data_IF_645894407765
#
_entry.id   IF_645894407765
#
_cell.length_a   1.000
_cell.length_b   1.000
_cell.length_c   1.000
_cell.angle_alpha   90.00
_cell.angle_beta   90.00
_cell.angle_gamma   90.00
#
_symmetry.space_group_name_H-M   'P 1'
#
loop_
_entity.id
_entity.type
_entity.pdbx_description
1 polymer ?
#
# COMPACT_ATOMS: atom_id res chain seq x y z
N UNK A 1 5.85 -1.87 11.04
CA UNK A 1 5.71 -0.79 10.14
C UNK A 1 4.42 -0.14 10.14
N UNK A 2 3.25 -0.30 10.98
CA UNK A 2 1.90 0.03 10.36
C UNK A 2 1.68 0.67 9.27
N UNK A 3 2.02 0.27 8.29
CA UNK A 3 0.99 0.64 7.06
C UNK A 3 0.20 0.59 6.66
N UNK A 4 -0.96 1.66 6.20
CA UNK A 4 -1.68 1.82 5.77
C UNK A 4 -2.21 2.39 4.51
N UNK A 5 -3.52 2.26 4.37
CA UNK A 5 -3.39 2.12 2.52
C UNK A 5 -2.70 1.16 0.88
N UNK A 6 -1.58 1.78 1.34
CA UNK A 6 -0.71 1.21 0.73
C UNK A 6 1.04 1.43 1.09
N UNK A 7 1.90 -0.34 0.39
CA UNK A 7 3.00 0.00 0.48
C UNK A 7 3.76 -0.93 -0.94
N UNK A 8 4.77 -0.64 -1.27
CA UNK A 8 5.25 -1.40 -2.40
C UNK A 8 6.91 -1.79 -1.59
N UNK A 9 6.60 -3.34 -1.25
CA UNK A 9 7.65 -4.40 -0.70
C UNK A 9 8.71 -4.20 -1.81
N UNK A 10 10.14 -3.87 -1.72
CA UNK A 10 11.49 -4.34 -3.01
C UNK A 10 12.22 -5.43 -2.60
N UNK A 11 12.90 -6.51 -3.17
CA UNK A 11 13.11 -7.42 -2.44
C UNK A 11 14.91 -7.88 -3.68
N UNK A 12 15.75 -8.47 -2.85
CA UNK A 12 17.14 -8.53 -3.88
C UNK A 12 16.21 -10.57 -3.18
N UNK A 13 16.46 -11.33 -4.93
CA UNK A 13 16.31 -12.88 -4.99
C UNK A 13 17.43 -13.15 -5.14
N UNK A 14 18.11 -14.26 -4.36
CA UNK A 14 19.67 -14.74 -4.76
C UNK A 14 19.10 -16.00 -5.53
N UNK A 15 20.03 -16.69 -6.52
CA UNK A 15 20.24 -17.52 -7.23
C UNK A 15 20.08 -18.99 -6.66
N UNK A 16 20.40 -18.95 -5.48
CA UNK A 16 19.38 -20.25 -4.61
C UNK A 16 18.17 -20.26 -3.75
N UNK A 17 17.39 -19.23 -4.40
CA UNK A 17 16.19 -18.83 -4.42
C UNK A 17 15.73 -18.40 -2.51
N UNK A 18 16.99 -17.73 -1.98
CA UNK A 18 17.13 -16.70 -0.65
C UNK A 18 16.25 -15.32 -1.38
N UNK A 19 15.34 -14.76 -0.14
CA UNK A 19 14.37 -13.58 -0.52
C UNK A 19 14.84 -12.75 0.45
N UNK A 20 15.69 -11.64 0.56
CA UNK A 20 15.62 -10.51 1.08
C UNK A 20 15.15 -9.74 1.22
N UNK A 21 14.68 -9.03 2.01
CA UNK A 21 13.36 -7.70 1.62
C UNK A 21 14.62 -6.22 2.05
N UNK A 22 14.60 -5.39 1.02
CA UNK A 22 15.43 -4.44 0.74
C UNK A 22 14.61 -3.14 1.37
N UNK A 23 13.83 -3.18 0.81
CA UNK A 23 12.75 -1.87 1.41
C UNK A 23 11.63 -1.84 1.35
N UNK A 24 10.48 -0.52 1.86
CA UNK A 24 9.39 -0.57 1.68
C UNK A 24 9.00 1.00 1.51
N UNK A 25 8.76 0.84 0.24
CA UNK A 25 8.14 2.20 -0.38
C UNK A 25 6.28 2.75 0.38
N UNK A 26 6.51 3.37 1.26
CA UNK A 26 5.11 3.69 1.58
C UNK A 26 4.18 4.62 0.38
N UNK A 27 4.61 5.78 0.27
CA UNK A 27 4.41 6.23 -1.08
C UNK A 27 5.00 5.58 -2.77
N UNK A 28 5.18 4.96 -3.18
CA UNK A 28 5.99 4.38 -4.26
C UNK A 28 5.13 5.18 -5.72
N UNK A 29 5.78 5.54 -6.29
CA UNK A 29 5.34 5.88 -7.65
C UNK A 29 4.27 5.28 -8.66
N UNK A 30 3.75 6.34 -8.90
CA UNK A 30 1.98 6.20 -9.09
C UNK A 30 1.43 6.51 -10.41
N UNK A 31 2.14 6.69 -11.31
CA UNK A 31 2.11 6.92 -12.92
C UNK A 31 1.06 5.92 -13.21
N UNK A 32 0.66 6.22 -14.14
CA UNK A 32 -0.07 4.88 -15.21
C UNK A 32 1.21 3.56 -15.44
N UNK A 33 2.24 4.35 -15.73
CA UNK A 33 3.62 3.37 -16.01
C UNK A 33 4.29 2.49 -14.94
N UNK A 34 4.27 3.30 -13.98
CA UNK A 34 4.90 2.92 -12.47
C UNK A 34 4.47 1.71 -12.05
N UNK A 35 5.53 1.09 -11.55
CA UNK A 35 5.41 -0.23 -10.66
C UNK A 35 4.50 -0.81 -9.69
N UNK A 36 3.72 0.24 -9.13
CA UNK A 36 3.01 -0.27 -7.73
C UNK A 36 1.52 -0.49 -9.05
N UNK A 37 0.72 0.79 -9.51
CA UNK A 37 -0.39 0.28 -10.66
C UNK A 37 -0.09 -1.03 -11.22
N UNK A 38 0.85 -0.99 -12.18
CA UNK A 38 1.42 -2.33 -13.08
C UNK A 38 0.85 -3.44 -12.36
N UNK A 39 1.93 -3.23 -11.54
CA UNK A 39 0.95 -5.16 -10.65
C UNK A 39 -0.03 -5.05 -10.13
N UNK A 40 -0.66 -4.55 -9.21
CA UNK A 40 -2.22 -4.66 -9.48
C UNK A 40 -2.86 -4.39 -10.82
N UNK A 41 -2.68 -4.22 -12.15
CA UNK A 41 -3.00 -4.05 -13.19
C UNK A 41 -2.97 -5.82 -13.62
N UNK A 42 -1.66 -5.65 -13.54
CA UNK A 42 -1.39 -7.71 -14.12
C UNK A 42 -2.58 -8.56 -12.94
N UNK A 43 -2.58 -8.22 -11.82
CA UNK A 43 -3.34 -9.16 -10.93
C UNK A 43 -5.07 -8.75 -11.16
N UNK A 44 -5.12 -8.14 -12.05
CA UNK A 44 -6.84 -8.04 -12.51
C UNK A 44 -7.50 -6.60 -11.90
N UNK A 45 -6.99 -6.08 -11.24
CA UNK A 45 -7.38 -4.55 -10.52
C UNK A 45 -6.58 -3.49 -11.36
N UNK A 46 -7.80 -2.53 -12.19
CA UNK A 46 -7.25 -1.23 -12.78
C UNK A 46 -6.92 -0.03 -12.22
N UNK A 47 -6.33 0.48 -12.73
CA UNK A 47 -5.64 1.58 -11.93
C UNK A 47 -6.99 2.54 -11.18
N UNK A 48 -8.19 3.09 -12.07
CA UNK A 48 -9.54 3.63 -11.66
C UNK A 48 -9.94 2.92 -10.33
N UNK A 49 -9.81 1.53 -10.06
CA UNK A 49 -10.28 0.42 -9.16
C UNK A 49 -9.71 0.76 -7.78
N UNK A 50 -8.18 0.76 -8.33
CA UNK A 50 -7.45 1.05 -7.07
C UNK A 50 -7.43 2.12 -6.85
N UNK A 51 -7.79 2.94 -7.07
CA UNK A 51 -7.91 4.27 -7.05
C UNK A 51 -9.10 4.56 -5.80
N UNK A 52 -10.04 3.98 -6.38
CA UNK A 52 -11.29 4.16 -5.58
C UNK A 52 -11.11 3.72 -4.06
N UNK A 53 -10.59 2.41 -4.55
CA UNK A 53 -9.84 1.54 -2.64
C UNK A 53 -8.96 1.86 -2.30
N UNK A 54 -8.14 3.27 -2.66
CA UNK A 54 -7.40 3.92 -1.95
C UNK A 54 -7.93 4.80 -1.11
N UNK A 55 -9.10 5.30 -1.60
CA UNK A 55 -9.65 6.07 -0.84
C UNK A 55 -10.85 5.93 0.22
N UNK A 56 -11.28 4.79 -0.25
CA UNK A 56 -12.45 3.56 0.77
C UNK A 56 -11.52 3.64 2.30
N UNK A 57 -10.35 3.05 2.03
CA UNK A 57 -8.82 2.61 2.88
C UNK A 57 -8.67 3.81 3.31
N UNK A 58 -8.89 4.78 2.64
CA UNK A 58 -8.38 6.15 4.02
C UNK A 58 -9.44 6.93 4.75
N UNK A 59 -10.75 6.50 3.83
CA UNK A 59 -12.13 7.42 5.31
C UNK A 59 -12.36 5.83 5.99
N UNK A 60 -12.66 4.83 5.59
CA UNK A 60 -12.01 3.84 6.92
C UNK A 60 -11.33 4.03 7.79
N UNK A 61 -10.20 4.16 7.66
CA UNK A 61 -9.08 4.62 8.63
C UNK A 61 -9.38 5.59 9.39
N UNK A 62 -9.67 6.87 8.76
CA UNK A 62 -9.92 8.08 9.18
C UNK A 62 -11.45 7.53 10.70
N UNK A 63 -12.63 7.18 10.08
CA UNK A 63 -13.77 6.93 10.87
C UNK A 63 -13.48 5.94 12.17
N UNK A 64 -11.95 5.19 11.59
CA UNK A 64 -12.21 4.08 13.32
C UNK A 64 -11.13 4.90 14.05
N UNK A 65 -10.14 6.13 13.56
CA UNK A 65 -9.62 6.63 14.64
C UNK A 65 -10.04 7.85 15.47
N UNK A 66 -10.78 8.38 14.33
CA UNK A 66 -11.99 9.40 15.07
C UNK A 66 -13.28 8.59 16.38
N UNK A 67 -13.29 7.22 16.27
CA UNK A 67 -13.75 6.56 17.42
C UNK A 67 -13.27 6.23 18.72
N UNK A 68 -11.49 6.42 18.20
CA UNK A 68 -11.02 6.79 19.99
C UNK A 68 -11.33 7.11 21.08
N UNK A 69 -11.39 6.66 22.22
CA UNK A 69 -11.43 7.99 23.24
C UNK A 69 -10.70 8.49 23.59
N UNK A 70 -10.67 9.91 23.71
CA UNK A 70 -9.56 10.78 24.46
C UNK A 70 -10.08 11.21 25.69
N UNK A 71 -9.50 10.38 27.15
CA UNK A 71 -9.51 10.59 28.17
C UNK A 71 -8.34 11.19 28.84
N UNK A 72 -8.10 12.67 28.63
CA UNK A 72 -7.43 13.77 28.80
C UNK A 72 -7.88 14.09 30.40
N UNK A 73 -7.36 13.15 31.53
CA UNK A 73 -7.54 14.10 32.91
C UNK A 73 -6.81 15.50 32.75
#
# INVERSE_FOLDING_TARGET
LNCEGMGRVDFFVKKNGEVIVNEINTIPGFTAISMYPKLWEASGIPLSKLLDRLIELAIERFERESKLKTTVK
#
